data_IF_569732760843
#
_entry.id   IF_569732760843
#
_cell.length_a   1.000
_cell.length_b   1.000
_cell.length_c   1.000
_cell.angle_alpha   90.00
_cell.angle_beta   90.00
_cell.angle_gamma   90.00
#
_symmetry.space_group_name_H-M   'P 1'
#
loop_
_entity.id
_entity.type
_entity.pdbx_description
1 polymer ?
#
# COMPACT_ATOMS: atom_id res chain seq x y z
N UNK A 1 43.56 3.64 -33.95
CA UNK A 1 42.47 3.31 -32.74
C UNK A 1 41.86 3.92 -33.38
N UNK A 2 40.79 2.97 -33.75
CA UNK A 2 39.41 3.11 -34.14
C UNK A 2 38.23 2.93 -32.51
N UNK A 3 37.91 3.96 -32.34
CA UNK A 3 36.23 3.99 -31.94
C UNK A 3 35.17 3.32 -32.27
N UNK A 4 34.64 2.15 -32.23
CA UNK A 4 33.44 1.73 -33.04
C UNK A 4 31.94 2.16 -32.03
N UNK A 5 30.99 2.96 -33.22
CA UNK A 5 30.18 3.68 -32.13
C UNK A 5 29.08 2.44 -32.34
N UNK A 6 28.43 1.78 -31.76
CA UNK A 6 27.39 0.75 -31.46
C UNK A 6 26.34 1.75 -31.34
N UNK A 7 24.75 1.33 -32.09
CA UNK A 7 23.63 2.01 -31.42
C UNK A 7 22.76 1.40 -30.79
N UNK A 8 22.36 1.82 -29.13
CA UNK A 8 21.95 0.88 -28.38
C UNK A 8 20.48 1.80 -28.28
N UNK A 9 20.00 -0.32 -28.51
CA UNK A 9 18.41 -0.17 -28.56
C UNK A 9 17.84 -0.05 -27.13
N UNK A 10 16.66 0.77 -27.34
CA UNK A 10 16.45 1.40 -25.98
C UNK A 10 15.02 0.31 -25.98
N UNK A 11 14.53 0.01 -24.73
CA UNK A 11 12.98 -1.14 -24.11
C UNK A 11 12.85 -0.24 -23.11
N UNK A 12 11.06 0.40 -23.05
CA UNK A 12 10.42 0.53 -22.30
C UNK A 12 9.80 -0.22 -21.51
N UNK A 13 10.22 -0.66 -19.82
CA UNK A 13 9.13 -1.10 -19.61
C UNK A 13 8.30 -0.43 -18.45
N UNK A 14 6.87 -1.06 -18.69
CA UNK A 14 5.61 -0.18 -16.97
C UNK A 14 4.88 -1.80 -16.81
N UNK A 15 4.65 -1.68 -15.58
CA UNK A 15 4.13 -2.68 -14.88
C UNK A 15 4.42 -4.09 -15.39
N UNK A 16 5.39 -4.64 -15.69
CA UNK A 16 5.96 -5.93 -16.48
C UNK A 16 5.60 -6.37 -18.42
N UNK A 17 4.72 -4.84 -18.78
CA UNK A 17 4.63 -5.32 -19.83
C UNK A 17 5.68 -4.43 -21.09
N UNK A 18 6.41 -5.12 -21.82
CA UNK A 18 7.27 -3.81 -22.84
C UNK A 18 6.64 -3.08 -23.87
N UNK A 19 6.96 -1.74 -22.99
CA UNK A 19 6.06 -0.41 -24.32
C UNK A 19 6.88 -0.61 -25.79
N UNK A 20 6.58 -0.34 -27.05
CA UNK A 20 6.68 -0.27 -28.26
C UNK A 20 8.29 0.74 -28.17
N UNK A 21 8.82 1.16 -28.48
CA UNK A 21 10.04 2.15 -28.87
C UNK A 21 9.48 2.94 -30.25
N UNK A 22 9.42 4.45 -29.67
CA UNK A 22 8.85 5.35 -31.02
C UNK A 22 10.37 6.34 -31.41
N UNK A 23 11.03 5.67 -32.67
CA UNK A 23 12.18 6.81 -32.77
C UNK A 23 12.08 8.54 -33.03
N UNK A 24 13.09 9.35 -32.33
CA UNK A 24 13.30 10.36 -32.87
C UNK A 24 12.64 10.83 -31.75
N UNK A 25 11.84 10.52 -30.52
CA UNK A 25 10.88 10.68 -29.56
C UNK A 25 11.95 10.11 -28.06
N UNK A 26 12.33 11.49 -27.23
CA UNK A 26 12.99 11.31 -25.66
C UNK A 26 12.01 10.29 -24.77
N UNK A 27 12.65 9.65 -23.81
CA UNK A 27 12.16 8.84 -22.83
C UNK A 27 11.31 9.17 -21.94
N UNK A 28 10.83 10.83 -21.83
CA UNK A 28 10.12 11.49 -21.00
C UNK A 28 8.62 11.63 -22.22
N UNK A 29 9.32 11.88 -23.58
CA UNK A 29 8.05 11.95 -24.51
C UNK A 29 7.54 10.53 -24.92
N UNK A 30 7.93 9.70 -24.72
CA UNK A 30 7.30 8.16 -24.78
C UNK A 30 6.51 8.08 -23.65
N UNK A 31 6.88 7.86 -22.74
CA UNK A 31 6.29 8.09 -21.09
C UNK A 31 4.47 8.72 -21.51
N UNK A 32 4.95 9.86 -22.00
CA UNK A 32 3.87 11.18 -21.90
C UNK A 32 2.60 10.56 -23.73
N UNK A 33 3.71 10.06 -24.23
CA UNK A 33 2.77 9.52 -25.51
C UNK A 33 1.81 8.29 -24.80
N UNK A 34 2.31 7.50 -24.16
CA UNK A 34 1.16 5.97 -23.55
C UNK A 34 0.70 6.19 -22.38
N UNK A 35 0.76 7.84 -22.05
CA UNK A 35 -0.22 8.51 -20.70
C UNK A 35 -1.77 8.31 -21.37
N UNK A 36 -1.80 8.47 -22.76
CA UNK A 36 -3.07 8.10 -23.27
C UNK A 36 -4.00 7.29 -23.14
N UNK A 37 -3.05 6.15 -23.35
CA UNK A 37 -3.47 4.34 -23.02
C UNK A 37 -3.79 4.05 -21.39
N UNK A 38 -2.37 4.61 -20.95
CA UNK A 38 -2.07 4.15 -19.29
C UNK A 38 -2.34 5.71 -18.74
N UNK A 39 -3.05 6.12 -18.09
CA UNK A 39 -3.79 7.40 -17.52
C UNK A 39 -2.26 7.95 -15.83
N UNK A 40 -2.10 5.96 -15.26
CA UNK A 40 -1.21 6.44 -14.38
C UNK A 40 0.50 6.85 -14.75
N UNK A 41 0.64 6.93 -15.83
CA UNK A 41 2.07 7.20 -16.53
C UNK A 41 2.44 8.60 -16.35
N UNK A 42 1.53 9.79 -16.48
CA UNK A 42 1.42 11.02 -16.11
C UNK A 42 2.18 11.39 -15.10
N UNK A 43 2.19 10.40 -14.25
CA UNK A 43 2.75 10.38 -12.71
C UNK A 43 3.80 9.92 -12.61
N UNK A 44 3.83 9.25 -13.98
CA UNK A 44 5.39 7.85 -13.72
C UNK A 44 6.86 9.03 -13.51
N UNK A 45 7.42 8.00 -13.08
CA UNK A 45 9.04 8.80 -12.86
C UNK A 45 9.69 7.58 -14.09
N UNK A 46 10.51 8.59 -14.75
CA UNK A 46 11.43 7.49 -16.27
C UNK A 46 12.70 7.14 -15.03
N UNK A 47 12.85 6.12 -14.73
CA UNK A 47 14.35 5.58 -14.82
C UNK A 47 15.14 4.29 -15.71
N UNK A 48 15.97 5.41 -15.51
CA UNK A 48 17.14 4.72 -16.82
C UNK A 48 18.31 3.74 -15.92
N UNK A 49 17.90 2.70 -16.72
CA UNK A 49 18.44 1.36 -16.48
C UNK A 49 19.84 1.30 -17.04
N UNK A 50 20.62 0.32 -16.58
CA UNK A 50 22.05 -0.04 -17.08
C UNK A 50 21.58 -0.62 -18.18
N UNK A 51 22.73 -0.11 -19.04
CA UNK A 51 23.27 -0.60 -20.90
C UNK A 51 23.14 -2.32 -20.41
N UNK A 52 22.91 -3.02 -21.29
CA UNK A 52 23.43 -4.27 -20.89
C UNK A 52 23.11 -5.21 -22.47
N UNK A 53 24.12 -5.86 -22.94
CA UNK A 53 24.08 -6.11 -24.42
C UNK A 53 23.50 -5.60 -25.89
N UNK A 54 24.11 -3.96 -25.62
CA UNK A 54 23.74 -2.77 -26.13
C UNK A 54 22.32 -2.49 -26.07
N UNK A 55 21.70 -3.12 -25.07
CA UNK A 55 20.51 -2.65 -24.82
C UNK A 55 20.16 -1.78 -23.54
N UNK A 56 19.75 -0.08 -23.61
CA UNK A 56 19.28 0.26 -22.23
C UNK A 56 17.63 0.24 -21.82
N UNK A 57 17.18 -0.64 -20.84
CA UNK A 57 16.09 -0.81 -20.19
C UNK A 57 15.93 0.87 -19.66
N UNK A 58 14.26 1.68 -19.61
CA UNK A 58 13.94 2.55 -19.47
C UNK A 58 12.88 2.00 -18.77
N UNK A 59 12.74 2.15 -17.01
CA UNK A 59 11.63 1.69 -16.30
C UNK A 59 10.84 2.67 -15.75
N UNK A 60 9.51 2.92 -16.34
CA UNK A 60 8.66 4.12 -16.03
C UNK A 60 7.35 2.94 -14.70
N UNK A 61 7.97 3.86 -13.61
CA UNK A 61 7.69 3.55 -12.01
C UNK A 61 6.67 4.50 -12.05
N UNK A 62 5.59 4.05 -11.10
CA UNK A 62 4.55 4.80 -10.68
C UNK A 62 4.79 5.51 -9.75
N UNK A 63 4.69 7.14 -9.44
CA UNK A 63 4.90 7.73 -8.58
C UNK A 63 3.91 7.61 -7.19
N UNK A 64 3.72 6.51 -6.48
CA UNK A 64 3.27 6.68 -5.00
C UNK A 64 3.38 7.73 -4.22
N UNK A 65 2.46 8.34 -3.81
CA UNK A 65 2.34 9.46 -2.89
C UNK A 65 3.48 8.90 -1.89
N UNK A 66 4.70 9.68 -1.40
CA UNK A 66 5.38 9.14 -0.19
C UNK A 66 4.75 10.05 1.01
N UNK A 67 3.58 10.49 0.68
CA UNK A 67 2.76 11.16 2.12
C UNK A 67 2.66 10.18 3.19
N UNK A 68 3.56 10.85 4.41
CA UNK A 68 3.34 9.88 5.57
C UNK A 68 5.16 9.26 5.99
N UNK A 69 5.43 8.72 4.49
CA UNK A 69 6.86 8.67 4.71
C UNK A 69 7.90 9.81 5.07
N UNK A 70 7.78 10.28 5.85
CA UNK A 70 8.84 10.89 6.88
C UNK A 70 9.77 9.90 7.16
N UNK A 71 10.97 10.60 6.99
CA UNK A 71 12.43 9.87 7.59
C UNK A 71 12.59 10.13 8.91
N UNK A 72 11.13 9.72 9.74
CA UNK A 72 11.13 9.22 11.28
C UNK A 72 10.45 8.00 11.26
N UNK A 73 11.53 6.93 10.23
CA UNK A 73 11.80 5.87 11.67
C UNK A 73 12.84 5.95 12.24
N UNK A 74 11.85 6.98 13.25
CA UNK A 74 12.36 7.50 14.54
C UNK A 74 12.95 5.70 15.91
N UNK A 75 14.31 6.13 16.61
CA UNK A 75 14.27 4.54 17.30
C UNK A 75 13.25 4.14 17.96
N UNK A 76 12.17 4.76 17.98
CA UNK A 76 10.81 4.30 18.06
C UNK A 76 9.66 3.34 17.34
N UNK A 77 9.92 3.31 16.22
CA UNK A 77 9.08 2.98 14.98
C UNK A 77 10.04 1.44 15.14
N UNK A 78 11.48 1.64 14.93
CA UNK A 78 12.61 0.39 14.84
C UNK A 78 12.40 -0.66 16.14
N UNK A 79 12.08 0.31 17.19
CA UNK A 79 11.80 -0.52 18.72
C UNK A 79 10.48 -1.18 18.83
N UNK A 80 9.38 -0.45 17.74
CA UNK A 80 8.01 -1.15 17.53
C UNK A 80 8.02 -2.28 17.15
N UNK A 81 8.80 -2.69 15.72
CA UNK A 81 8.75 -3.47 14.83
C UNK A 81 9.53 -4.42 14.95
N UNK A 82 10.41 -4.64 16.36
CA UNK A 82 11.59 -5.11 16.64
C UNK A 82 10.69 -6.20 17.68
N UNK A 83 9.81 -5.21 18.83
CA UNK A 83 9.04 -5.98 19.37
C UNK A 83 8.03 -6.59 19.01
N UNK A 84 7.11 -6.15 17.99
CA UNK A 84 6.52 -7.07 17.31
C UNK A 84 7.06 -8.38 16.54
N UNK A 85 8.02 -8.17 15.94
CA UNK A 85 8.74 -9.30 15.42
C UNK A 85 9.03 -10.40 16.24
N UNK A 86 9.59 -9.89 17.59
CA UNK A 86 9.41 -10.74 18.83
C UNK A 86 8.47 -11.54 19.56
N UNK A 87 7.44 -11.20 19.39
CA UNK A 87 6.24 -10.92 19.67
C UNK A 87 5.75 -12.25 19.03
N UNK A 88 5.42 -11.77 17.61
CA UNK A 88 5.49 -13.10 16.42
C UNK A 88 6.04 -14.31 16.69
N UNK A 89 7.13 -14.53 16.55
CA UNK A 89 8.00 -15.21 16.80
C UNK A 89 8.10 -16.27 18.31
N UNK A 90 7.45 -15.97 19.52
CA UNK A 90 7.02 -16.34 20.73
C UNK A 90 6.22 -15.73 21.89
N UNK A 91 5.33 -16.53 21.97
CA UNK A 91 3.85 -16.44 23.19
C UNK A 91 3.74 -15.00 23.41
N UNK A 92 2.37 -14.62 23.91
CA UNK A 92 1.71 -13.87 24.37
C UNK A 92 2.12 -13.26 25.70
N UNK A 93 3.00 -12.23 25.08
CA UNK A 93 3.87 -11.62 26.29
C UNK A 93 4.11 -10.65 26.25
N UNK A 94 3.47 -9.68 26.09
CA UNK A 94 3.96 -8.12 26.56
C UNK A 94 2.73 -7.29 26.40
N UNK A 95 2.31 -6.94 25.36
CA UNK A 95 1.08 -5.93 24.72
C UNK A 95 -0.05 -6.41 25.02
N UNK A 96 -0.26 -7.58 24.95
CA UNK A 96 -1.68 -8.42 25.19
C UNK A 96 -1.91 -8.72 26.70
N UNK A 97 -0.66 -8.78 27.64
CA UNK A 97 -1.03 -8.69 28.93
C UNK A 97 -1.35 -7.35 29.39
N UNK A 98 -0.50 -6.45 29.27
CA UNK A 98 -1.02 -5.28 29.27
C UNK A 98 -2.65 -4.21 29.33
N UNK A 99 -3.13 -5.07 28.00
CA UNK A 99 -3.96 -4.45 27.57
C UNK A 99 -4.95 -5.72 28.75
N UNK A 100 -5.53 -7.01 28.37
CA UNK A 100 -5.75 -7.79 29.41
C UNK A 100 -5.88 -6.86 30.80
N UNK A 101 -4.88 -6.46 31.41
CA UNK A 101 -5.09 -6.03 32.46
C UNK A 101 -5.53 -4.64 32.19
N UNK A 102 -5.10 -3.84 31.57
CA UNK A 102 -5.96 -2.50 31.45
C UNK A 102 -7.63 -2.58 30.97
N UNK A 103 -7.84 -3.60 30.22
CA UNK A 103 -9.65 -4.19 29.95
C UNK A 103 -9.95 -4.92 31.73
N UNK A 104 -9.48 -5.59 31.98
CA UNK A 104 -10.00 -5.89 33.53
C UNK A 104 -10.25 -5.15 34.47
N UNK A 105 -9.87 -3.52 34.75
CA UNK A 105 -9.92 -2.65 35.39
C UNK A 105 -12.12 -2.47 35.59
N UNK A 106 -12.32 -2.48 36.81
CA UNK A 106 -13.40 -2.22 37.09
C UNK A 106 -14.19 -0.66 36.17
N UNK A 107 -13.49 -0.11 36.50
CA UNK A 107 -14.11 0.93 35.40
C UNK A 107 -14.16 1.27 34.07
N UNK A 108 -12.91 0.21 33.59
CA UNK A 108 -13.15 -0.38 32.13
C UNK A 108 -14.47 -1.14 31.45
N UNK A 109 -14.87 -2.09 32.34
CA UNK A 109 -15.69 -3.05 32.82
C UNK A 109 -17.40 -2.05 32.48
N UNK A 110 -16.95 -1.08 34.05
CA UNK A 110 -18.46 -0.48 33.80
C UNK A 110 -18.63 0.41 32.77
N UNK A 111 -18.14 1.16 31.90
CA UNK A 111 -18.15 1.67 31.54
C UNK A 111 -18.36 0.86 29.88
N UNK A 112 -17.75 -0.74 29.49
CA UNK A 112 -18.06 -1.02 28.36
C UNK A 112 -19.23 -1.52 28.52
N UNK A 113 -20.12 -2.10 29.99
CA UNK A 113 -21.22 -3.04 30.28
C UNK A 113 -22.50 -1.63 29.80
N UNK A 114 -22.18 -0.51 30.12
CA UNK A 114 -23.35 0.73 30.28
C UNK A 114 -23.22 0.80 28.74
N UNK A 115 -22.33 1.18 27.73
CA UNK A 115 -22.32 1.34 26.14
C UNK A 115 -23.07 -0.36 25.66
N UNK A 116 -22.89 -1.50 26.01
CA UNK A 116 -23.51 -2.18 25.94
C UNK A 116 -24.82 -2.17 25.68
N UNK A 117 -24.96 -2.06 26.86
CA UNK A 117 -26.47 -1.96 27.60
C UNK A 117 -27.22 -0.59 27.24
N UNK A 118 -26.74 0.38 26.84
CA UNK A 118 -27.31 1.49 25.25
C UNK A 118 -27.29 0.87 24.45
N UNK A 119 -26.56 0.45 24.16
CA UNK A 119 -26.77 -0.48 22.45
C UNK A 119 -27.66 -1.36 22.27
N UNK A 120 -27.91 -2.28 23.02
CA UNK A 120 -28.83 -2.84 23.14
C UNK A 120 -30.35 -2.71 23.46
N UNK A 121 -30.33 -1.58 24.33
CA UNK A 121 -31.68 -0.40 24.43
C UNK A 121 -32.04 0.14 23.02
N UNK A 122 -31.21 0.76 22.73
CA UNK A 122 -31.35 1.61 21.82
C UNK A 122 -32.04 0.73 20.37
N UNK A 123 -31.39 -0.72 20.22
CA UNK A 123 -31.78 -1.52 19.26
C UNK A 123 -32.85 -2.31 19.23
N UNK A 124 -33.39 -2.31 20.95
CA UNK A 124 -34.83 -3.02 20.86
C UNK A 124 -35.50 -2.16 20.97
N UNK A 125 -35.57 -0.78 21.38
CA UNK A 125 -36.52 0.87 21.05
C UNK A 125 -37.02 0.55 19.60
N UNK A 126 -35.92 0.14 18.47
CA UNK A 126 -35.99 0.53 17.39
C UNK A 126 -35.82 -0.45 16.52
N UNK A 127 -36.45 -1.62 16.51
CA UNK A 127 -36.40 -3.05 15.39
C UNK A 127 -36.70 -2.74 13.98
N UNK A 128 -37.04 -1.47 13.46
CA UNK A 128 -37.07 -0.78 12.04
C UNK A 128 -35.67 -0.76 11.61
N UNK A 129 -34.63 -0.25 12.20
CA UNK A 129 -33.63 0.50 11.94
C UNK A 129 -32.59 -0.76 12.00
N UNK A 130 -33.32 -1.89 11.68
CA UNK A 130 -32.00 -3.23 11.14
C UNK A 130 -31.77 -3.06 9.76
N UNK A 131 -32.61 -2.30 8.83
CA UNK A 131 -31.79 -2.35 7.40
C UNK A 131 -31.03 -0.77 7.19
N UNK A 132 -31.37 0.38 8.02
CA UNK A 132 -30.68 1.38 7.70
C UNK A 132 -29.30 1.47 8.13
N UNK A 133 -28.47 1.49 7.18
CA UNK A 133 -26.71 2.08 7.33
C UNK A 133 -25.42 1.06 7.79
N UNK A 134 -25.81 0.24 7.32
CA UNK A 134 -25.08 -0.95 7.40
C UNK A 134 -24.46 -1.49 6.34
N UNK A 135 -24.28 -1.59 4.56
CA UNK A 135 -24.04 -1.26 3.30
C UNK A 135 -22.79 -2.07 3.37
N UNK A 136 -22.49 -2.89 4.19
CA UNK A 136 -21.53 -4.00 3.77
C UNK A 136 -21.72 -4.76 3.06
N UNK A 137 -21.20 -4.49 1.98
CA UNK A 137 -21.26 -5.46 0.02
C UNK A 137 -21.42 -7.15 1.48
N UNK A 138 -22.21 -7.92 0.59
CA UNK A 138 -22.34 -9.71 1.12
C UNK A 138 -20.55 -10.05 0.56
N UNK A 139 -20.36 -11.28 1.44
CA UNK A 139 -19.13 -11.56 1.34
C UNK A 139 -18.56 -12.20 -0.07
N UNK A 140 -19.55 -12.11 -1.39
CA UNK A 140 -19.42 -12.61 -2.63
C UNK A 140 -18.21 -11.15 -3.14
N UNK A 141 -19.19 -9.99 -2.79
CA UNK A 141 -18.84 -8.86 -3.57
C UNK A 141 -17.62 -8.29 -2.57
N UNK A 142 -16.85 -9.02 -1.66
CA UNK A 142 -15.21 -8.99 -1.61
C UNK A 142 -13.98 -9.70 -2.54
N UNK A 143 -13.14 -9.28 -2.97
CA UNK A 143 -12.60 -9.46 -3.76
C UNK A 143 -11.58 -10.73 -3.38
N UNK A 144 -11.64 -11.83 -4.28
CA UNK A 144 -11.16 -13.20 -3.96
C UNK A 144 -9.53 -12.71 -3.10
N UNK A 145 -9.07 -13.54 -1.79
CA UNK A 145 -7.92 -13.38 -1.55
C UNK A 145 -7.19 -13.90 -2.71
N UNK A 146 -5.71 -13.29 -2.44
CA UNK A 146 -4.68 -14.48 -3.53
C UNK A 146 -3.90 -15.68 -2.16
#
# INVERSE_FOLDING_TARGET
>A
MSIEVHEIQRRFRYNGILLPDVPGLEPREVRDLYSAQYPELVSAEVEPGEVRDGVQEFTFRKAVGTKGATRRTGPRLAALLAEVGAEADGGVSGVDGKLVKAMSRSSVKRCAQAWSAFVQRAYAANPRQRDGSRLTPPSEALAPLP
#
